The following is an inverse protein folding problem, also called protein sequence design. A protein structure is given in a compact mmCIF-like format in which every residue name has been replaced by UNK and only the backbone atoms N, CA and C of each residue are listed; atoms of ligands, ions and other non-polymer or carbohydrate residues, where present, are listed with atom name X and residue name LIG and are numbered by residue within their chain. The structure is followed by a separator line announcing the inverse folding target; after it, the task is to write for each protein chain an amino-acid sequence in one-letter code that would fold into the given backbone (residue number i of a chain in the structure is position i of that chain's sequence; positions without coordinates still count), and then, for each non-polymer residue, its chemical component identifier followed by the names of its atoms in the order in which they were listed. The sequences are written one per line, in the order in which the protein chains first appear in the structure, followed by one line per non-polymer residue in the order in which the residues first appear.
data_IF_251584925508
#
_entry.id   IF_251584925508
#
_cell.length_a   1.000
_cell.length_b   1.000
_cell.length_c   1.000
_cell.angle_alpha   90.00
_cell.angle_beta   90.00
_cell.angle_gamma   90.00
#
_symmetry.space_group_name_H-M   'P 1'
#
loop_
_entity.id
_entity.type
_entity.pdbx_description
1 polymer ?
#
# COMPACT_ATOMS: atom_id res chain seq x y z
N UNK A 1 -10.19 10.94 24.11
CA UNK A 1 -11.57 10.55 25.00
C UNK A 1 -11.57 8.90 24.99
N UNK A 2 -11.63 8.07 24.36
CA UNK A 2 -12.56 6.62 24.55
C UNK A 2 -11.43 5.90 25.38
N UNK A 3 -9.84 6.28 25.73
CA UNK A 3 -8.97 5.59 26.10
C UNK A 3 -9.04 5.68 27.58
N UNK A 4 -9.68 7.09 27.93
CA UNK A 4 -9.97 7.13 29.30
C UNK A 4 -10.83 7.11 30.12
N UNK A 5 -12.01 6.36 29.08
CA UNK A 5 -13.52 6.55 29.60
C UNK A 5 -13.63 4.69 29.36
N UNK A 6 -13.57 4.53 28.24
CA UNK A 6 -14.32 2.89 27.76
C UNK A 6 -13.20 1.82 27.96
N UNK A 7 -13.44 1.02 28.77
CA UNK A 7 -12.67 -0.36 29.61
C UNK A 7 -12.15 -1.19 28.78
N UNK A 8 -13.21 -1.41 27.79
CA UNK A 8 -13.55 -2.46 26.80
C UNK A 8 -12.18 -1.92 25.61
N UNK A 9 -12.14 -0.97 25.51
CA UNK A 9 -11.63 0.24 24.25
C UNK A 9 -10.65 -1.03 24.02
N UNK A 10 -10.01 -1.13 22.88
CA UNK A 10 -9.15 -1.70 22.23
C UNK A 10 -8.50 -1.15 20.97
N UNK A 11 -7.82 -0.20 20.77
CA UNK A 11 -6.56 0.49 19.29
C UNK A 11 -5.56 -0.34 19.16
N UNK A 12 -5.45 -0.50 18.02
CA UNK A 12 -4.36 -1.12 17.10
C UNK A 12 -3.85 0.30 16.14
N UNK A 13 -2.20 0.37 16.28
CA UNK A 13 -2.07 1.30 14.68
C UNK A 13 -0.74 -0.14 14.20
N UNK A 14 -0.96 0.16 12.97
CA UNK A 14 -0.03 -0.85 11.93
C UNK A 14 0.70 0.08 11.16
N UNK A 15 1.93 -0.34 11.03
CA UNK A 15 2.70 0.09 10.45
C UNK A 15 3.85 -0.98 9.70
N UNK A 16 4.37 -0.85 8.50
CA UNK A 16 5.41 -2.23 7.80
C UNK A 16 5.82 -2.70 8.59
N UNK A 17 7.19 -1.95 9.36
CA UNK A 17 8.36 -2.95 9.86
C UNK A 17 8.11 -2.06 11.48
N UNK A 18 8.94 -3.00 12.29
CA UNK A 18 9.07 -2.82 13.84
C UNK A 18 10.19 -1.56 13.81
N UNK A 19 10.73 -1.32 12.81
CA UNK A 19 12.15 0.08 13.02
C UNK A 19 11.27 1.47 13.32
N UNK A 20 10.37 1.27 11.98
CA UNK A 20 9.18 2.29 11.82
C UNK A 20 8.43 2.84 12.57
N UNK A 21 7.94 2.26 13.36
CA UNK A 21 7.17 2.09 14.63
C UNK A 21 8.23 2.64 15.90
N UNK A 22 9.61 2.02 15.76
CA UNK A 22 10.03 2.83 17.07
C UNK A 22 11.51 4.18 16.79
N UNK A 23 11.41 4.11 15.55
CA UNK A 23 12.59 5.32 15.31
C UNK A 23 12.41 6.89 15.99
N UNK A 24 13.09 7.37 15.81
CA UNK A 24 12.97 9.00 16.40
C UNK A 24 12.03 9.55 15.65
N UNK A 25 10.76 10.07 16.38
CA UNK A 25 9.87 10.75 15.66
C UNK A 25 8.82 9.63 15.09
N UNK A 26 8.91 8.15 15.05
CA UNK A 26 8.01 7.40 14.88
C UNK A 26 7.00 7.25 15.65
N UNK A 27 5.88 6.40 15.44
CA UNK A 27 4.44 6.00 16.20
C UNK A 27 4.91 5.97 17.74
N UNK A 28 5.59 5.22 18.52
CA UNK A 28 5.95 4.49 19.71
C UNK A 28 6.68 5.90 20.32
N UNK A 29 7.47 6.85 19.59
CA UNK A 29 8.11 7.86 20.22
C UNK A 29 7.36 8.95 20.42
N UNK A 30 6.73 8.72 19.32
CA UNK A 30 5.33 9.90 20.07
C UNK A 30 4.35 9.67 20.65
N UNK A 31 3.90 8.40 20.61
CA UNK A 31 3.43 7.96 22.18
C UNK A 31 3.46 7.65 23.25
N UNK A 32 5.03 8.18 23.75
CA UNK A 32 5.71 8.45 25.11
C UNK A 32 5.80 9.62 25.01
N UNK A 33 5.69 10.25 24.10
CA UNK A 33 5.07 12.31 24.78
C UNK A 33 3.57 12.39 24.89
N UNK A 34 2.89 11.54 24.52
CA UNK A 34 1.23 11.62 24.88
C UNK A 34 0.69 11.40 25.85
N UNK A 35 0.69 9.99 26.15
CA UNK A 35 -0.03 8.56 26.57
C UNK A 35 0.59 8.86 28.18
N UNK A 36 1.60 9.28 28.23
CA UNK A 36 1.79 9.22 30.08
C UNK A 36 0.58 10.20 30.59
N UNK A 37 0.75 11.31 30.03
CA UNK A 37 -0.03 12.20 30.53
C UNK A 37 -1.33 12.06 30.89
N UNK A 38 -1.64 11.21 30.29
CA UNK A 38 -2.59 10.27 30.18
C UNK A 38 -3.02 9.18 31.72
N UNK A 39 -1.89 8.94 32.23
CA UNK A 39 -1.69 8.31 33.18
C UNK A 39 -1.95 6.50 32.18
N UNK A 40 -0.94 6.46 31.34
CA UNK A 40 -1.45 5.14 30.77
C UNK A 40 0.36 4.72 31.08
N UNK A 41 0.51 3.55 30.79
CA UNK A 41 1.63 2.93 31.45
C UNK A 41 2.24 1.80 29.83
N UNK A 42 3.49 2.03 30.05
CA UNK A 42 3.37 1.10 28.35
C UNK A 42 4.36 -0.06 28.72
N UNK A 43 3.79 -1.09 27.84
CA UNK A 43 4.38 -2.20 27.91
C UNK A 43 5.51 -2.41 26.42
N UNK A 44 6.58 -2.17 27.18
CA UNK A 44 7.30 -1.66 25.82
C UNK A 44 8.35 -3.09 25.05
N UNK A 45 7.70 -4.26 25.50
CA UNK A 45 8.15 -5.61 24.63
C UNK A 45 7.21 -5.90 23.54
N UNK A 46 5.90 -5.70 24.20
CA UNK A 46 4.23 -5.54 23.48
C UNK A 46 4.12 -4.92 22.83
N UNK A 47 4.91 -3.56 23.10
CA UNK A 47 4.39 -2.18 21.90
C UNK A 47 2.86 -1.59 22.24
N UNK A 48 2.72 -1.79 23.46
CA UNK A 48 1.16 -1.72 23.91
C UNK A 48 1.11 -0.68 25.30
N UNK A 49 0.48 0.42 24.82
CA UNK A 49 -0.13 1.14 25.88
C UNK A 49 -1.31 0.78 27.49
N UNK A 50 -1.45 0.60 28.38
CA UNK A 50 -2.70 0.24 29.16
C UNK A 50 -3.02 1.55 29.95
N UNK A 51 -3.89 1.78 29.41
CA UNK A 51 -4.74 3.24 30.65
C UNK A 51 -5.40 2.88 31.77
N UNK A 52 -5.83 4.03 32.64
CA UNK A 52 -6.08 3.24 33.77
C UNK A 52 -7.51 3.23 33.89
N UNK A 53 -8.45 3.55 32.73
CA UNK A 53 -9.74 2.80 32.31
C UNK A 53 -9.78 1.77 32.05
N UNK A 54 -8.36 0.79 31.58
CA UNK A 54 -8.46 -0.71 31.24
C UNK A 54 -8.13 -0.52 29.82
N UNK A 55 -8.24 0.46 29.21
CA UNK A 55 -8.27 0.29 27.87
C UNK A 55 -6.86 0.03 27.17
N UNK A 56 -6.88 -0.32 26.30
CA UNK A 56 -5.44 -0.57 25.55
C UNK A 56 -4.90 -0.33 24.11
N UNK A 57 -3.99 0.22 23.91
CA UNK A 57 -3.38 0.83 22.46
C UNK A 57 -1.90 -0.20 22.24
N UNK A 58 -2.00 -0.96 21.01
CA UNK A 58 -1.38 -1.68 20.69
C UNK A 58 -0.57 -1.14 19.52
N UNK A 59 0.49 -1.15 18.96
CA UNK A 59 1.17 -1.15 18.10
C UNK A 59 2.03 -2.06 17.30
N UNK A 60 1.66 -2.44 16.09
CA UNK A 60 1.88 -3.62 15.85
C UNK A 60 2.74 -3.63 13.95
N UNK A 61 4.00 -4.46 14.06
CA UNK A 61 4.65 -4.13 12.06
C UNK A 61 3.46 -5.70 11.82
N UNK A 62 3.47 -4.91 10.23
CA UNK A 62 2.70 -5.90 9.51
C UNK A 62 3.56 -5.57 8.31
N UNK A 63 5.00 -6.73 8.20
CA UNK A 63 6.02 -6.87 7.37
C UNK A 63 5.85 -7.75 6.17
N UNK A 64 5.42 -8.99 6.10
CA UNK A 64 4.65 -9.79 5.84
C UNK A 64 2.73 -10.03 5.55
N UNK A 65 2.22 -10.47 4.44
CA UNK A 65 0.71 -10.75 4.05
C UNK A 65 0.25 -11.82 5.50
N UNK A 66 1.67 -12.78 5.94
CA UNK A 66 1.17 -13.64 6.94
C UNK A 66 1.06 -12.97 8.20
N UNK A 67 1.82 -11.97 8.34
CA UNK A 67 1.57 -11.58 9.92
C UNK A 67 0.54 -10.91 10.97
N UNK A 68 -0.49 -10.60 9.22
CA UNK A 68 -2.08 -10.26 10.06
C UNK A 68 -2.38 -11.25 10.40
N UNK A 69 -2.46 -12.50 10.28
CA UNK A 69 -2.24 -14.07 11.06
C UNK A 69 -2.20 -13.84 12.82
N UNK A 70 -1.52 -12.94 13.46
CA UNK A 70 -1.24 -12.57 14.86
C UNK A 70 -2.28 -12.26 15.43
N UNK A 71 -3.25 -11.40 14.24
CA UNK A 71 -4.48 -10.82 14.79
C UNK A 71 -6.08 -11.11 14.80
N UNK A 72 -5.78 -12.91 14.26
CA UNK A 72 -6.88 -13.60 14.43
C UNK A 72 -7.36 -14.12 15.63
N UNK A 73 -8.69 -13.86 15.78
CA UNK A 73 -9.12 -13.77 17.27
C UNK A 73 -9.57 -12.65 17.94
N UNK A 74 -8.47 -11.41 17.89
CA UNK A 74 -8.26 -10.03 18.15
C UNK A 74 -10.09 -9.41 17.93
N UNK A 75 -9.72 -8.41 18.59
CA UNK A 75 -11.41 -7.46 18.63
C UNK A 75 -10.83 -5.68 18.54
N UNK A 76 -10.84 -5.10 18.01
CA UNK A 76 -10.61 -3.68 17.61
C UNK A 76 -11.94 -2.64 17.39
N UNK A 77 -11.83 -1.71 18.57
CA UNK A 77 -12.64 -0.64 18.30
C UNK A 77 -12.33 0.38 17.65
N UNK A 78 -10.81 0.10 16.83
CA UNK A 78 -10.21 1.15 16.69
C UNK A 78 -9.23 0.65 15.82
N UNK A 79 -8.36 1.32 14.66
CA UNK A 79 -7.07 0.38 13.71
C UNK A 79 -7.27 1.70 13.08
N UNK A 80 -5.67 2.01 13.08
CA UNK A 80 -4.66 2.71 12.31
C UNK A 80 -4.17 2.56 11.57
N UNK A 81 -4.16 2.53 9.97
CA UNK A 81 -3.35 2.17 9.25
C UNK A 81 -2.23 3.18 8.85
N UNK A 82 -1.00 3.21 9.39
CA UNK A 82 0.18 4.14 8.62
C UNK A 82 0.54 3.72 7.50
N UNK A 83 1.01 4.83 6.76
CA UNK A 83 1.17 4.54 4.99
C UNK A 83 0.79 3.30 4.44
N UNK A 84 -0.51 3.07 4.33
CA UNK A 84 -1.73 2.42 3.88
C UNK A 84 -1.46 1.86 2.35
N UNK A 85 -0.93 2.65 1.77
CA UNK A 85 -0.16 2.17 0.75
C UNK A 85 0.96 0.94 0.54
N UNK A 86 1.30 0.92 1.01
CA UNK A 86 2.33 -0.16 1.60
C UNK A 86 1.97 -1.73 1.49
N UNK A 87 0.53 -1.72 2.08
CA UNK A 87 0.08 -2.87 2.77
C UNK A 87 -0.43 -3.50 1.23
N UNK A 88 -0.50 -5.02 0.93
CA UNK A 88 -1.63 -5.16 0.01
C UNK A 88 -3.19 -5.05 0.75
N UNK A 89 -4.08 -5.26 -0.15
CA UNK A 89 -5.28 -5.46 0.03
C UNK A 89 -5.41 -6.51 0.62
N UNK A 90 -5.47 -7.80 0.93
CA UNK A 90 -5.60 -8.47 1.56
C UNK A 90 -5.55 -8.14 2.82
N UNK A 91 -4.49 -7.76 3.34
CA UNK A 91 -4.29 -7.14 4.67
C UNK A 91 -5.15 -6.22 5.24
N UNK A 92 -5.54 -5.30 4.53
CA UNK A 92 -6.36 -4.21 4.10
C UNK A 92 -7.48 -4.76 4.98
N UNK A 93 -8.25 -5.64 3.95
CA UNK A 93 -9.62 -6.11 4.29
C UNK A 93 -9.62 -7.28 5.46
N UNK A 94 -8.48 -7.82 5.40
CA UNK A 94 -8.74 -9.12 7.04
C UNK A 94 -8.61 -8.01 8.36
N UNK A 95 -7.74 -6.66 8.45
CA UNK A 95 -7.99 -5.77 8.72
C UNK A 95 -9.02 -5.22 9.52
N UNK A 96 -9.86 -4.88 8.33
CA UNK A 96 -11.30 -4.56 8.11
C UNK A 96 -12.41 -5.59 8.91
N UNK A 97 -12.21 -6.62 8.53
CA UNK A 97 -12.27 -8.00 9.38
C UNK A 97 -12.13 -7.61 11.37
N UNK A 98 -11.46 -7.59 12.00
CA UNK A 98 -11.35 -7.15 13.11
C UNK A 98 -11.54 -6.13 13.81
N UNK A 99 -12.38 -5.16 12.55
CA UNK A 99 -13.34 -3.89 13.53
C UNK A 99 -14.64 -4.30 14.42
N UNK A 100 -14.38 -5.09 15.91
CA UNK A 100 -15.63 -5.23 16.18
C UNK A 100 -15.34 -4.87 17.85
N UNK A 101 -16.43 -4.50 18.55
CA UNK A 101 -16.06 -4.33 19.91
C UNK A 101 -17.58 -4.58 20.44
N UNK A 102 -17.18 -4.48 22.03
CA UNK A 102 -18.53 -4.43 23.20
C UNK A 102 -18.63 -3.27 23.98
N UNK A 103 -17.48 -2.17 23.94
CA UNK A 103 -16.88 -1.28 24.75
C UNK A 103 -18.23 -0.21 24.48
N UNK A 104 -18.91 -0.32 23.28
CA UNK A 104 -20.24 0.74 23.06
C UNK A 104 -19.51 1.87 22.43
N UNK A 105 -18.74 1.94 21.42
CA UNK A 105 -17.80 2.24 20.51
C UNK A 105 -18.11 1.66 19.16
N UNK A 106 -18.61 2.67 17.70
CA UNK A 106 -18.63 2.03 16.86
C UNK A 106 -17.07 1.73 16.33
N UNK A 107 -17.23 0.87 15.97
CA UNK A 107 -15.50 0.48 15.27
C UNK A 107 -15.47 0.71 14.30
N UNK A 108 -13.80 1.31 13.77
CA UNK A 108 -13.61 2.59 12.67
C UNK A 108 -12.23 1.98 12.33
N UNK A 109 -11.81 2.51 11.21
CA UNK A 109 -10.46 2.43 10.67
C UNK A 109 -10.32 3.64 10.06
N UNK A 110 -8.89 4.29 10.85
CA UNK A 110 -8.51 5.25 9.30
C UNK A 110 -7.46 4.82 9.26
N UNK A 111 -6.63 5.49 7.76
CA UNK A 111 -5.51 5.26 7.09
C UNK A 111 -4.89 6.93 7.08
N UNK A 112 -3.59 6.50 7.13
CA UNK A 112 -2.55 7.86 6.58
C UNK A 112 -1.97 7.31 5.21
N UNK A 113 -1.16 7.97 4.02
CA UNK A 113 -0.28 7.26 2.87
C UNK A 113 -0.17 8.74 2.24
N UNK A 114 1.01 8.58 1.44
CA UNK A 114 1.33 9.31 0.32
C UNK A 114 0.62 8.42 -0.99
N UNK A 115 0.11 9.67 -1.96
CA UNK A 115 -0.47 9.25 -3.29
C UNK A 115 0.90 7.90 -3.47
N UNK A 116 0.34 7.04 -4.02
CA UNK A 116 0.80 5.87 -5.11
C UNK A 116 -0.46 5.05 -6.04
N UNK A 117 0.03 5.44 -7.24
CA UNK A 117 -0.82 5.32 -8.42
C UNK A 117 -0.87 3.59 -8.61
N UNK A 118 0.03 2.72 -8.50
CA UNK A 118 0.18 1.59 -8.33
C UNK A 118 -0.33 0.61 -6.83
N UNK A 119 -0.96 1.59 -6.35
CA UNK A 119 -1.15 1.24 -4.47
C UNK A 119 -3.06 0.50 -4.71
N UNK A 120 -3.36 -0.27 -4.51
CA UNK A 120 -5.10 -1.01 -4.25
C UNK A 120 -6.18 0.74 -3.65
N UNK A 121 -4.99 1.26 -2.93
CA UNK A 121 -5.52 2.74 -2.37
C UNK A 121 -6.30 3.70 -3.67
N UNK A 122 -5.58 4.05 -4.56
CA UNK A 122 -5.48 4.84 -6.13
C UNK A 122 -7.03 4.56 -6.21
N UNK A 123 -6.96 2.50 -6.81
CA UNK A 123 -8.59 2.29 -7.23
C UNK A 123 -9.80 2.42 -6.03
N UNK A 124 -9.33 2.25 -4.91
CA UNK A 124 -10.47 2.52 -3.63
C UNK A 124 -10.93 3.63 -3.71
N UNK A 125 -10.13 4.92 -3.77
CA UNK A 125 -10.57 6.38 -3.94
C UNK A 125 -10.88 7.25 -5.15
N UNK A 126 -10.73 6.35 -6.34
CA UNK A 126 -11.09 7.13 -7.49
C UNK A 126 -11.45 8.04 -7.46
N UNK A 127 -12.67 7.73 -6.99
CA UNK A 127 -14.27 8.34 -7.61
C UNK A 127 -13.74 10.25 -6.93
N UNK A 128 -12.66 10.25 -5.51
CA UNK A 128 -12.22 11.84 -5.27
C UNK A 128 -11.28 12.11 -6.10
N UNK A 129 -10.64 11.31 -7.03
CA UNK A 129 -9.32 11.78 -8.08
C UNK A 129 -9.87 12.09 -9.31
N UNK A 130 -9.46 13.18 -9.70
CA UNK A 130 -10.06 13.86 -11.13
C UNK A 130 -9.15 12.93 -12.22
N UNK A 131 -9.25 13.51 -13.70
CA UNK A 131 -8.15 12.86 -14.50
C UNK A 131 -6.93 12.98 -14.74
N UNK A 132 -6.50 14.30 -13.84
CA UNK A 132 -5.09 14.55 -14.14
C UNK A 132 -4.17 14.04 -12.50
N UNK A 133 -5.17 13.24 -11.65
CA UNK A 133 -4.63 12.79 -10.92
C UNK A 133 -4.71 13.53 -9.20
N UNK A 134 -5.49 14.67 -9.27
CA UNK A 134 -5.74 15.20 -8.07
C UNK A 134 -6.69 15.06 -7.11
N UNK A 135 -7.43 15.78 -6.43
CA UNK A 135 -8.22 15.00 -4.94
C UNK A 135 -9.21 16.19 -5.79
N UNK A 136 -10.43 15.89 -6.07
CA UNK A 136 -11.72 16.80 -6.14
C UNK A 136 -12.00 17.40 -5.26
N UNK A 137 -11.95 18.73 -4.50
CA UNK A 137 -11.98 19.73 -3.73
C UNK A 137 -13.47 19.71 -3.26
N UNK A 138 -14.67 19.56 -4.33
CA UNK A 138 -16.03 19.55 -3.73
C UNK A 138 -16.58 17.85 -3.39
N UNK A 139 -15.63 16.87 -3.34
CA UNK A 139 -15.36 15.33 -2.76
C UNK A 139 -14.37 15.65 -1.42
N UNK A 140 -13.95 16.20 -1.40
CA UNK A 140 -13.25 16.18 -0.26
C UNK A 140 -14.00 15.80 1.17
N UNK A 141 -13.82 14.85 1.35
CA UNK A 141 -14.63 13.96 2.97
C UNK A 141 -16.09 13.91 2.82
N UNK A 142 -16.25 13.97 1.83
CA UNK A 142 -17.58 13.42 1.17
C UNK A 142 -17.93 11.99 1.49
N UNK A 143 -18.99 11.82 2.32
CA UNK A 143 -19.05 10.35 2.56
C UNK A 143 -19.50 9.53 1.57
N UNK A 144 -19.24 8.22 1.19
CA UNK A 144 -19.55 7.39 -0.26
C UNK A 144 -19.82 6.05 0.93
N UNK A 145 -20.99 4.86 0.61
CA UNK A 145 -21.00 3.82 1.02
C UNK A 145 -20.67 2.86 0.26
N UNK A 146 -20.87 1.41 0.82
CA UNK A 146 -19.82 0.73 -0.40
C UNK A 146 -20.45 -0.70 0.90
N UNK A 147 -20.81 -2.15 -0.43
CA UNK A 147 -20.77 -2.97 0.13
C UNK A 147 -19.60 -3.80 -1.41
N UNK A 148 -19.09 -4.92 -0.78
CA UNK A 148 -17.92 -5.80 -0.67
C UNK A 148 -18.63 -7.31 -1.32
N UNK A 149 -18.81 -7.68 -2.37
CA UNK A 149 -19.21 -8.54 -2.92
C UNK A 149 -17.64 -10.05 -3.60
N UNK A 150 -17.49 -10.63 -2.85
CA UNK A 150 -15.94 -11.10 -3.39
C UNK A 150 -14.91 -10.24 -3.49
N UNK A 151 -14.54 -9.82 -4.73
CA UNK A 151 -13.59 -8.43 -5.15
C UNK A 151 -13.47 -7.43 -5.27
N UNK A 152 -15.15 -7.50 -5.72
CA UNK A 152 -15.94 -6.42 -6.35
C UNK A 152 -16.84 -5.62 -5.40
N UNK A 153 -16.77 -3.56 -5.46
CA UNK A 153 -16.87 -3.03 -4.74
C UNK A 153 -18.02 -2.51 -5.11
N UNK A 154 -19.47 -2.36 -4.85
CA UNK A 154 -20.74 -1.38 -5.01
C UNK A 154 -20.83 -0.76 -4.07
N UNK A 155 -20.82 0.11 -4.95
CA UNK A 155 -20.59 1.85 -4.50
C UNK A 155 -22.17 2.48 -4.72
N UNK A 156 -22.47 3.42 -3.61
CA UNK A 156 -23.64 4.31 -3.62
C UNK A 156 -23.04 5.62 -2.77
N UNK A 157 -24.25 6.42 -3.06
CA UNK A 157 -24.65 8.06 -2.08
C UNK A 157 -25.04 7.64 -0.92
N UNK A 158 -25.82 6.54 -0.74
CA UNK A 158 -26.21 5.81 0.44
C UNK A 158 -26.34 4.65 0.33
N UNK A 159 -26.72 4.05 1.78
CA UNK A 159 -26.78 2.70 2.27
C UNK A 159 -27.71 2.03 1.12
N UNK A 160 -29.19 2.84 0.58
CA UNK A 160 -30.17 2.51 0.16
C UNK A 160 -29.95 2.29 -1.63
N UNK A 161 -28.47 3.11 -2.00
CA UNK A 161 -28.14 3.08 -3.72
C UNK A 161 -27.72 1.76 -3.58
N UNK A 162 -26.56 1.51 -2.38
CA UNK A 162 -26.09 -0.11 -2.50
C UNK A 162 -26.57 -1.10 -2.60
N UNK A 163 -27.77 -0.90 -1.64
CA UNK A 163 -28.85 -1.91 -1.89
C UNK A 163 -29.66 -2.52 -2.74
N UNK A 164 -30.17 -1.05 -3.44
CA UNK A 164 -30.86 -1.12 -4.63
C UNK A 164 -30.13 -1.71 -5.80
N UNK A 165 -29.20 -2.14 -5.97
CA UNK A 165 -28.12 -2.50 -6.82
C UNK A 165 -28.04 -4.07 -6.44
N UNK A 166 -28.34 -4.44 -5.38
CA UNK A 166 -27.95 -6.17 -4.98
C UNK A 166 -29.47 -6.38 -4.60
N UNK A 167 -30.19 -6.62 -5.08
CA UNK A 167 -31.73 -6.60 -4.29
C UNK A 167 -31.94 -8.00 -3.80
N UNK A 168 -31.29 -9.33 -4.66
CA UNK A 168 -31.21 -10.65 -4.42
C UNK A 168 -30.07 -10.61 -3.16
N UNK A 169 -29.25 -10.11 -2.89
CA UNK A 169 -27.94 -10.65 -2.29
C UNK A 169 -28.80 -9.80 -0.60
N UNK A 170 -29.54 -8.58 -0.82
CA UNK A 170 -30.39 -8.06 0.70
C UNK A 170 -31.37 -9.01 0.46
N UNK A 171 -32.11 -9.57 0.10
CA UNK A 171 -32.95 -10.79 0.20
C UNK A 171 -32.43 -11.87 1.15
N UNK A 172 -31.62 -12.55 0.45
CA UNK A 172 -30.52 -13.42 0.96
C UNK A 172 -30.15 -13.23 2.07
N UNK A 173 -29.51 -11.94 2.65
CA UNK A 173 -29.41 -11.66 4.04
C UNK A 173 -29.85 -11.71 5.03
N UNK A 174 -31.40 -10.99 4.76
CA UNK A 174 -32.44 -11.04 5.48
C UNK A 174 -33.15 -12.11 5.73
N UNK A 175 -33.22 -12.77 4.63
CA UNK A 175 -33.30 -15.03 5.10
C UNK A 175 -32.23 -15.13 5.84
N UNK A 176 -31.24 -14.87 6.43
CA UNK A 176 -30.13 -15.26 7.36
C UNK A 176 -30.31 -14.47 8.66
N UNK A 177 -31.02 -13.75 8.46
CA UNK A 177 -31.43 -12.67 9.96
C UNK A 177 -30.28 -11.72 9.96
N UNK A 178 -29.70 -11.19 8.74
CA UNK A 178 -28.66 -10.15 8.69
C UNK A 178 -29.67 -9.11 8.11
N UNK A 179 -29.71 -7.56 9.11
CA UNK A 179 -29.97 -6.56 8.35
C UNK A 179 -28.64 -6.18 7.75
N UNK A 180 -29.14 -6.36 5.89
CA UNK A 180 -28.26 -5.37 4.72
C UNK A 180 -27.67 -3.82 4.73
N UNK A 181 -27.96 -3.54 5.78
CA UNK A 181 -27.58 -2.18 6.02
C UNK A 181 -26.55 -2.30 6.99
N UNK A 182 -26.23 -3.19 7.83
CA UNK A 182 -25.53 -3.30 8.97
C UNK A 182 -24.19 -3.85 8.14
N UNK A 183 -24.22 -4.34 7.02
CA UNK A 183 -22.98 -5.34 6.09
C UNK A 183 -22.90 -3.88 4.87
N UNK A 184 -23.31 -2.96 4.64
CA UNK A 184 -23.07 -1.55 4.34
C UNK A 184 -22.00 -0.73 5.01
N UNK A 185 -20.94 -0.45 4.28
CA UNK A 185 -19.79 0.47 5.30
C UNK A 185 -19.71 1.35 4.51
N UNK A 186 -19.02 2.44 4.95
CA UNK A 186 -18.42 3.28 4.59
C UNK A 186 -17.50 4.20 4.17
N UNK A 187 -16.75 5.01 3.86
CA UNK A 187 -15.64 5.83 2.96
C UNK A 187 -15.58 6.74 3.05
N UNK A 188 -14.64 8.00 3.44
CA UNK A 188 -14.14 9.16 2.98
C UNK A 188 -12.82 9.53 2.52
N UNK A 189 -12.41 10.03 1.83
CA UNK A 189 -10.98 10.47 1.66
C UNK A 189 -11.06 12.04 1.99
N UNK A 190 -9.54 12.24 2.62
CA UNK A 190 -9.33 13.85 2.76
C UNK A 190 -7.95 14.02 2.61
N UNK A 191 -8.39 14.87 1.66
CA UNK A 191 -6.65 15.21 1.38
C UNK A 191 -5.91 16.34 1.80
N UNK A 192 -4.83 15.87 1.82
CA UNK A 192 -4.34 17.17 3.19
C UNK A 192 -2.79 17.77 2.24
N UNK A 193 -2.40 18.76 2.56
CA UNK A 193 -1.22 19.16 1.47
C UNK A 193 -0.29 19.79 2.95
N UNK A 194 0.54 20.49 2.55
CA UNK A 194 1.88 20.56 3.41
C UNK A 194 1.13 22.16 3.82
N UNK A 195 -0.30 23.00 3.07
CA UNK A 195 -0.79 24.02 3.52
C UNK A 195 -1.39 23.60 4.93
N UNK A 196 -1.94 22.48 4.79
CA UNK A 196 -3.10 22.18 5.66
C UNK A 196 -1.88 22.03 6.90
N UNK A 197 -1.01 22.26 7.50
CA UNK A 197 -0.36 21.89 8.82
C UNK A 197 0.91 23.18 9.06
N UNK A 198 0.17 24.14 9.39
CA UNK A 198 1.15 25.61 9.91
C UNK A 198 2.03 25.29 10.45
N UNK A 199 1.41 24.32 11.68
CA UNK A 199 2.56 24.03 12.70
C UNK A 199 4.31 23.27 11.92
N UNK A 200 4.07 23.25 11.39
CA UNK A 200 5.21 22.19 10.56
C UNK A 200 5.86 23.57 9.39
N UNK A 201 4.98 23.99 9.06
CA UNK A 201 5.56 25.48 7.99
C UNK A 201 6.44 26.46 9.14
N UNK A 202 5.79 26.95 10.75
CA UNK A 202 6.38 28.07 11.35
C UNK A 202 7.60 26.79 12.02
N UNK A 203 7.65 25.59 12.08
CA UNK A 203 8.70 24.77 12.83
C UNK A 203 10.07 24.53 12.28
N UNK A 204 9.92 24.41 10.36
CA UNK A 204 10.77 24.56 9.45
C UNK A 204 10.06 24.82 8.37
N UNK A 205 10.62 26.60 8.16
CA UNK A 205 10.18 26.80 6.75
C UNK A 205 11.14 26.62 5.67
N UNK A 206 12.24 25.92 5.73
CA UNK A 206 12.93 25.27 4.81
C UNK A 206 12.27 24.14 4.16
N UNK A 207 11.70 23.27 5.04
CA UNK A 207 11.29 21.77 4.84
C UNK A 207 10.68 21.69 2.76
N UNK A 208 10.11 22.92 2.47
CA UNK A 208 9.15 22.80 1.53
C UNK A 208 10.59 22.91 0.40
N UNK A 209 11.57 24.15 1.00
CA UNK A 209 12.80 24.12 -0.51
C UNK A 209 13.04 22.43 -0.41
N UNK A 210 13.26 22.11 0.60
CA UNK A 210 14.22 20.34 0.31
C UNK A 210 13.07 19.47 0.14
N UNK A 211 11.67 19.47 -0.78
CA UNK A 211 10.85 18.83 -1.29
C UNK A 211 10.95 19.45 -2.74
N UNK A 212 10.99 20.70 -2.92
CA UNK A 212 11.01 20.87 -4.36
C UNK A 212 12.65 20.78 -4.84
N UNK A 213 13.07 19.98 -4.78
CA UNK A 213 14.42 19.59 -5.10
C UNK A 213 14.57 18.19 -5.46
N UNK A 214 13.40 17.01 -4.86
CA UNK A 214 12.66 16.31 -5.30
C UNK A 214 13.06 16.02 -6.74
N UNK A 215 12.58 15.08 -7.56
CA UNK A 215 12.48 14.49 -8.65
C UNK A 215 11.24 15.19 -9.13
N UNK A 216 11.02 15.12 -10.10
CA UNK A 216 9.79 16.02 -10.65
C UNK A 216 8.27 15.04 -9.87
N UNK A 217 8.30 13.61 -10.28
CA UNK A 217 7.27 12.64 -10.29
C UNK A 217 7.19 12.79 -8.36
N UNK A 218 7.99 12.92 -7.56
CA UNK A 218 7.83 12.55 -5.94
C UNK A 218 7.86 14.12 -5.39
N UNK A 219 8.11 14.99 -6.73
CA UNK A 219 7.33 16.20 -6.15
C UNK A 219 6.01 16.42 -6.65
N UNK A 220 5.45 15.58 -7.79
CA UNK A 220 4.10 16.31 -7.83
C UNK A 220 3.18 14.61 -6.93
N UNK A 221 3.98 14.05 -6.39
CA UNK A 221 3.38 12.90 -5.38
C UNK A 221 3.20 13.68 -4.25
N UNK A 222 4.55 14.11 -3.38
CA UNK A 222 4.32 14.39 -2.05
C UNK A 222 3.93 16.15 -1.79
N UNK A 223 3.87 16.99 -2.76
CA UNK A 223 3.83 17.86 -2.74
C UNK A 223 2.37 18.64 -3.51
N UNK A 224 2.19 17.94 -4.63
CA UNK A 224 0.80 18.64 -5.16
C UNK A 224 -0.22 17.14 -5.09
N UNK A 225 0.04 16.09 -4.02
CA UNK A 225 -0.73 15.47 -3.71
C UNK A 225 -1.60 13.90 -4.87
N UNK A 226 -0.76 14.19 -6.02
CA UNK A 226 -0.83 13.50 -7.61
C UNK A 226 -0.73 11.94 -7.30
N UNK A 227 -1.97 11.55 -7.92
CA UNK A 227 -2.32 9.91 -7.63
C UNK A 227 -2.47 9.17 -8.56
N UNK A 228 -2.20 9.55 -9.58
CA UNK A 228 -1.83 9.36 -10.79
C UNK A 228 -0.61 9.22 -11.66
N UNK A 229 0.70 10.18 -11.39
CA UNK A 229 1.96 10.58 -11.77
C UNK A 229 2.64 9.33 -11.68
N UNK A 230 3.15 8.53 -12.07
CA UNK A 230 3.98 7.03 -12.53
C UNK A 230 5.34 8.40 -12.99
N UNK A 231 6.37 7.15 -12.24
CA UNK A 231 8.15 7.19 -13.15
C UNK A 231 7.67 6.57 -15.00
N UNK A 232 8.44 7.85 -15.56
CA UNK A 232 8.04 6.68 -16.85
C UNK A 232 8.86 6.11 -17.01
N UNK A 233 8.46 4.42 -17.31
CA UNK A 233 9.17 3.56 -17.79
C UNK A 233 10.48 3.91 -18.44
N UNK A 234 11.65 3.96 -18.53
CA UNK A 234 12.69 4.20 -19.23
C UNK A 234 13.68 5.38 -18.80
N UNK A 235 13.44 6.11 -17.79
CA UNK A 235 14.40 7.07 -17.45
C UNK A 235 15.73 6.73 -17.26
N UNK A 236 16.21 5.25 -17.18
CA UNK A 236 17.47 5.14 -17.20
C UNK A 236 17.43 4.99 -18.95
N UNK A 237 16.78 3.97 -19.55
CA UNK A 237 16.87 3.88 -21.45
C UNK A 237 15.44 4.44 -22.09
N UNK A 238 15.83 4.84 -23.13
CA UNK A 238 14.70 5.51 -23.80
C UNK A 238 14.46 4.89 -24.91
N UNK A 239 13.43 4.44 -25.54
CA UNK A 239 12.92 3.95 -27.05
C UNK A 239 13.83 4.13 -28.23
N UNK A 240 14.05 5.51 -28.13
CA UNK A 240 14.57 6.64 -29.14
C UNK A 240 15.98 5.92 -29.50
N UNK A 241 16.77 5.87 -28.41
CA UNK A 241 18.16 5.15 -28.24
C UNK A 241 18.54 4.00 -28.42
N UNK A 242 17.45 2.74 -28.92
CA UNK A 242 17.39 1.86 -29.36
C UNK A 242 16.94 1.33 -30.66
N UNK A 243 17.94 1.17 -32.26
CA UNK A 243 17.42 0.97 -33.22
C UNK A 243 16.77 -0.06 -33.59
N UNK A 244 15.51 -0.37 -33.49
CA UNK A 244 15.31 -1.80 -33.62
C UNK A 244 15.70 -2.07 -35.46
N UNK A 245 16.21 -3.41 -35.10
CA UNK A 245 16.61 -4.23 -36.08
C UNK A 245 16.31 -5.70 -36.61
N UNK A 246 15.76 -5.69 -38.10
CA UNK A 246 15.26 -7.42 -38.14
C UNK A 246 16.90 -8.32 -38.43
N UNK A 247 17.81 -7.58 -38.46
CA UNK A 247 19.47 -8.26 -38.75
C UNK A 247 19.79 -9.12 -37.05
N UNK A 248 20.31 -10.39 -37.21
CA UNK A 248 20.84 -11.45 -36.46
C UNK A 248 21.84 -10.48 -36.15
N UNK A 249 23.05 -10.99 -34.95
CA UNK A 249 24.40 -11.21 -35.12
C UNK A 249 24.87 -12.12 -35.87
N UNK A 250 26.32 -11.96 -36.64
CA UNK A 250 26.99 -13.17 -36.83
C UNK A 250 27.12 -14.18 -36.02
N UNK A 251 26.94 -15.32 -36.51
CA UNK A 251 27.43 -16.97 -36.45
C UNK A 251 28.41 -17.03 -35.07
N UNK A 252 29.47 -16.36 -35.62
CA UNK A 252 31.08 -16.57 -34.80
C UNK A 252 30.78 -14.81 -33.64
N UNK A 253 29.41 -14.42 -33.36
CA UNK A 253 29.58 -13.02 -33.02
C UNK A 253 29.86 -13.68 -31.15
N UNK A 254 30.39 -12.99 -30.49
CA UNK A 254 30.22 -13.08 -28.91
C UNK A 254 29.50 -12.81 -28.62
N UNK A 255 28.59 -14.00 -27.35
CA UNK A 255 27.46 -13.55 -27.08
C UNK A 255 27.61 -13.85 -25.25
N UNK A 256 26.98 -13.07 -24.43
CA UNK A 256 27.17 -13.16 -23.11
C UNK A 256 25.46 -12.68 -22.61
N UNK A 257 24.65 -13.85 -21.84
CA UNK A 257 23.54 -13.53 -21.04
C UNK A 257 23.72 -13.50 -19.71
N UNK A 258 22.97 -11.92 -19.46
CA UNK A 258 23.38 -11.49 -17.87
C UNK A 258 21.84 -11.56 -16.95
N UNK A 259 21.84 -12.02 -15.94
CA UNK A 259 21.03 -11.95 -15.21
C UNK A 259 20.77 -11.32 -14.42
N UNK A 260 19.97 -10.66 -13.43
CA UNK A 260 19.42 -9.71 -12.73
C UNK A 260 18.51 -10.95 -12.07
N UNK A 261 18.63 -11.27 -10.85
CA UNK A 261 18.22 -12.15 -10.05
C UNK A 261 17.33 -11.62 -8.65
N UNK A 262 15.37 -11.76 -9.06
CA UNK A 262 14.63 -11.32 -7.65
C UNK A 262 14.64 -12.82 -7.03
N UNK A 263 15.19 -12.54 -5.41
CA UNK A 263 14.89 -13.24 -4.78
C UNK A 263 13.55 -13.91 -3.74
N UNK A 264 12.14 -13.60 -4.96
CA UNK A 264 10.99 -14.15 -4.64
C UNK A 264 9.99 -13.67 -5.73
N UNK A 265 8.93 -14.65 -5.20
CA UNK A 265 7.98 -14.38 -5.94
C UNK A 265 6.66 -13.33 -5.50
N UNK A 266 7.13 -12.66 -4.65
CA UNK A 266 6.12 -11.74 -3.96
C UNK A 266 5.78 -10.90 -4.64
N UNK A 267 4.68 -10.18 -4.87
CA UNK A 267 3.66 -9.03 -5.58
C UNK A 267 4.32 -8.01 -5.46
N UNK A 268 5.41 -7.50 -5.14
CA UNK A 268 6.75 -6.34 -4.62
C UNK A 268 7.86 -6.81 -4.89
N UNK A 269 8.01 -7.94 -5.21
CA UNK A 269 9.25 -8.22 -5.70
C UNK A 269 9.72 -7.74 -6.90
N UNK A 270 10.95 -7.52 -7.57
CA UNK A 270 11.64 -7.44 -8.36
C UNK A 270 11.51 -8.95 -9.17
N UNK A 271 11.37 -8.23 -10.41
CA UNK A 271 11.50 -9.50 -11.67
C UNK A 271 12.60 -10.32 -11.72
N UNK A 272 12.93 -11.48 -12.43
CA UNK A 272 13.76 -11.85 -12.67
C UNK A 272 14.46 -11.48 -13.85
N UNK A 273 15.19 -10.70 -14.69
CA UNK A 273 15.22 -10.45 -15.69
C UNK A 273 16.54 -10.95 -16.51
N UNK A 274 16.66 -11.44 -17.63
CA UNK A 274 17.84 -12.38 -18.41
C UNK A 274 18.16 -11.84 -20.35
N UNK A 275 19.22 -11.35 -20.28
CA UNK A 275 19.82 -10.13 -21.46
C UNK A 275 20.41 -10.92 -22.43
N UNK A 276 20.31 -11.40 -23.30
CA UNK A 276 21.02 -11.44 -24.40
C UNK A 276 21.45 -10.88 -25.49
N UNK A 277 23.15 -10.41 -25.44
CA UNK A 277 23.52 -9.89 -26.06
C UNK A 277 24.85 -10.00 -26.50
N UNK A 278 24.62 -9.64 -27.93
CA UNK A 278 25.91 -10.11 -28.92
C UNK A 278 27.05 -8.66 -29.36
N UNK A 279 27.89 -9.18 -29.34
CA UNK A 279 28.62 -7.78 -29.51
C UNK A 279 29.00 -8.24 -31.75
N UNK A 280 28.89 -6.52 -31.89
CA UNK A 280 28.92 -6.37 -33.41
C UNK A 280 30.07 -6.22 -33.87
N UNK A 281 31.07 -6.64 -35.39
CA UNK A 281 32.07 -5.83 -35.53
C UNK A 281 31.79 -4.38 -35.54
N UNK A 282 32.64 -3.92 -35.15
CA UNK A 282 32.18 -2.33 -34.93
C UNK A 282 31.75 -1.45 -33.63
N UNK A 283 31.82 -2.49 -33.08
CA UNK A 283 31.88 -1.79 -31.32
C UNK A 283 30.31 -1.59 -31.31
N UNK A 284 29.41 -2.00 -31.75
CA UNK A 284 27.42 -1.81 -31.59
C UNK A 284 27.78 -3.06 -30.43
N UNK A 285 26.68 -3.42 -29.94
CA UNK A 285 25.96 -4.03 -29.09
C UNK A 285 24.50 -4.10 -29.84
N UNK A 286 24.39 -5.89 -30.18
CA UNK A 286 22.72 -6.16 -30.43
C UNK A 286 22.09 -7.07 -28.89
N UNK A 287 20.83 -6.50 -28.96
CA UNK A 287 20.24 -7.23 -27.79
C UNK A 287 19.32 -7.95 -28.92
N UNK A 288 19.73 -9.43 -28.20
CA UNK A 288 18.80 -10.60 -29.27
C UNK A 288 17.67 -11.17 -28.34
N UNK A 289 17.61 -11.10 -27.01
CA UNK A 289 16.42 -11.78 -26.18
C UNK A 289 16.41 -11.35 -25.14
N UNK A 290 14.94 -10.90 -24.83
CA UNK A 290 15.06 -10.55 -23.05
C UNK A 290 14.04 -11.65 -22.23
N UNK A 291 14.76 -12.02 -21.25
CA UNK A 291 13.43 -12.57 -20.55
C UNK A 291 13.15 -11.47 -19.43
N UNK A 292 11.89 -11.93 -18.98
CA UNK A 292 11.36 -10.67 -17.60
C UNK A 292 10.24 -11.08 -16.99
N UNK A 293 10.50 -12.35 -16.10
CA UNK A 293 9.36 -13.02 -15.30
C UNK A 293 9.58 -12.73 -13.58
N UNK A 294 8.66 -13.40 -13.10
CA UNK A 294 8.12 -13.92 -11.58
C UNK A 294 8.31 -15.13 -11.26
N UNK A 295 9.53 -15.90 -10.55
CA UNK A 295 9.26 -17.08 -10.69
C UNK A 295 9.88 -17.56 -8.77
N UNK A 296 10.10 -18.23 -8.44
CA UNK A 296 10.68 -19.15 -7.23
C UNK A 296 11.99 -19.22 -7.46
N UNK A 297 12.55 -18.83 -6.17
CA UNK A 297 14.55 -19.35 -6.60
C UNK A 297 14.35 -20.77 -7.31
N UNK A 298 13.97 -21.47 -7.23
CA UNK A 298 13.94 -22.79 -7.86
C UNK A 298 13.73 -22.89 -9.32
N UNK A 299 12.70 -22.39 -9.52
CA UNK A 299 11.73 -21.74 -10.71
C UNK A 299 12.79 -21.49 -11.71
N UNK A 300 13.48 -20.22 -11.37
CA UNK A 300 14.41 -19.46 -11.79
C UNK A 300 15.51 -20.08 -11.75
N UNK A 301 16.28 -20.90 -10.95
CA UNK A 301 17.60 -21.77 -11.20
C UNK A 301 17.09 -23.08 -12.77
N UNK A 302 16.31 -23.57 -12.94
CA UNK A 302 16.17 -23.74 -13.54
C UNK A 302 15.62 -23.43 -15.43
N UNK A 303 15.16 -22.17 -15.09
CA UNK A 303 15.04 -21.08 -16.02
C UNK A 303 16.34 -21.12 -16.50
N UNK A 304 17.47 -20.64 -16.15
CA UNK A 304 18.65 -20.27 -16.33
C UNK A 304 19.01 -21.61 -16.43
N UNK A 305 19.40 -22.69 -16.34
CA UNK A 305 19.89 -24.14 -16.92
C UNK A 305 19.33 -24.08 -18.20
N UNK A 306 17.93 -24.42 -18.20
CA UNK A 306 16.90 -24.14 -19.72
C UNK A 306 17.39 -23.39 -20.82
N UNK A 307 17.71 -21.98 -20.32
CA UNK A 307 17.93 -20.81 -21.33
C UNK A 307 19.20 -20.99 -21.24
N UNK A 308 20.29 -21.68 -20.64
CA UNK A 308 21.83 -21.74 -21.03
C UNK A 308 21.96 -23.04 -21.91
N UNK A 309 21.31 -24.00 -21.92
CA UNK A 309 21.34 -24.61 -23.52
C UNK A 309 20.46 -24.54 -24.44
N UNK A 310 19.45 -23.67 -24.37
CA UNK A 310 18.73 -22.98 -25.66
C UNK A 310 20.23 -21.85 -26.30
N UNK A 311 20.96 -21.07 -25.94
CA UNK A 311 21.79 -19.99 -26.08
C UNK A 311 23.10 -20.99 -26.43
N UNK A 312 23.36 -22.25 -26.19
CA UNK A 312 23.93 -23.65 -26.77
C UNK A 312 25.31 -23.33 -25.93
N UNK A 313 25.08 -22.81 -24.57
CA UNK A 313 26.45 -23.14 -23.45
C UNK A 313 26.07 -24.47 -22.80
N UNK A 314 27.00 -25.51 -22.52
CA UNK A 314 26.80 -26.66 -22.15
C UNK A 314 27.21 -26.29 -20.59
#
# INVERSE_FOLDING_TARGET
RHVTTKPGYRGLFVRQTSPEIRQGGGLWDKSRAIYPGLGAHAREHEMEWVFPSGARVKMAPIEFDSDVHSHQGAEYAFIAVDEVTHFSPYVFWYLVGRLRTTCGVRPYLRATCNPDPDSFIAELISWWIDDDGYPIKERAAVLRYFMRDGEHLIWGNSKDDVLAQVPELAEKMRAQGVDPHDVVMSLTFIPSTLDDNPALKRADPTYIARLMILPPVERARLLGGNWKVRHQAGTRFQEAWFRVVDERAPAGARRVRYWDLAGSKRRRSDFTAGCLLAALPGGDVLVEDVLNVKLRPDEVEQLIKDTAHQDGRD
#
